data_IF_753299301630
#
_entry.id   IF_753299301630
#
_cell.length_a   1.000
_cell.length_b   1.000
_cell.length_c   1.000
_cell.angle_alpha   90.00
_cell.angle_beta   90.00
_cell.angle_gamma   90.00
#
_symmetry.space_group_name_H-M   'P 1'
#
loop_
_entity.id
_entity.type
_entity.pdbx_description
1 polymer ?
#
# COMPACT_ATOMS: atom_id res chain seq x y z
N UNK A 1 -13.66 -32.91 19.63
CA UNK A 1 -13.22 -31.19 19.06
C UNK A 1 -13.12 -30.80 17.55
N UNK A 2 -13.60 -31.80 17.11
CA UNK A 2 -14.80 -31.30 16.44
C UNK A 2 -14.52 -30.31 14.94
N UNK A 3 -14.44 -30.63 14.18
CA UNK A 3 -14.39 -30.14 12.18
C UNK A 3 -15.60 -29.37 12.04
N UNK A 4 -16.22 -28.94 12.90
CA UNK A 4 -17.66 -27.58 13.04
C UNK A 4 -16.31 -26.17 12.42
N UNK A 5 -15.71 -26.08 12.92
CA UNK A 5 -15.04 -24.31 12.78
C UNK A 5 -14.51 -24.27 11.30
N UNK A 6 -14.51 -25.08 10.45
CA UNK A 6 -13.59 -24.67 8.89
C UNK A 6 -14.91 -24.71 7.71
N UNK A 7 -16.13 -24.91 8.15
CA UNK A 7 -17.55 -24.83 7.38
C UNK A 7 -18.18 -23.12 7.77
N UNK A 8 -17.57 -22.35 8.93
CA UNK A 8 -18.29 -21.61 9.07
C UNK A 8 -17.25 -20.51 8.45
N UNK A 9 -16.52 -20.50 7.48
CA UNK A 9 -15.94 -19.68 6.78
C UNK A 9 -16.04 -19.09 5.52
N UNK A 10 -16.94 -20.66 5.13
CA UNK A 10 -17.52 -19.98 3.25
C UNK A 10 -19.12 -19.75 3.06
N UNK A 11 -19.83 -19.38 4.16
CA UNK A 11 -21.05 -19.05 4.42
C UNK A 11 -21.27 -17.83 4.41
N UNK A 12 -20.32 -16.62 5.27
CA UNK A 12 -20.85 -15.17 5.55
C UNK A 12 -20.26 -14.68 4.29
N UNK A 13 -19.50 -15.00 3.02
CA UNK A 13 -19.66 -14.43 2.09
C UNK A 13 -20.48 -13.91 1.10
N UNK A 14 -21.24 -14.58 1.66
CA UNK A 14 -22.80 -14.56 0.80
C UNK A 14 -24.23 -14.03 1.07
N UNK A 15 -23.94 -13.54 2.00
CA UNK A 15 -25.23 -13.20 3.14
C UNK A 15 -25.07 -10.88 2.38
N UNK A 16 -23.50 -10.71 2.57
CA UNK A 16 -23.48 -9.40 2.33
C UNK A 16 -24.04 -8.80 1.28
N UNK A 17 -24.92 -9.18 0.32
CA UNK A 17 -25.03 -8.79 -1.12
C UNK A 17 -26.81 -8.70 -1.24
N UNK A 18 -27.77 -9.01 0.04
CA UNK A 18 -28.86 -8.95 -0.45
C UNK A 18 -29.52 -7.84 1.02
N UNK A 19 -28.80 -6.87 1.06
CA UNK A 19 -29.76 -6.08 1.72
C UNK A 19 -29.27 -4.16 1.38
N UNK A 20 -29.72 -3.69 0.32
CA UNK A 20 -29.94 -2.52 0.05
C UNK A 20 -31.22 -1.86 -0.39
N UNK A 21 -32.44 -2.42 0.38
CA UNK A 21 -33.96 -2.00 0.54
C UNK A 21 -33.82 -0.37 0.56
N UNK A 22 -33.61 0.31 -0.24
CA UNK A 22 -34.04 1.35 -0.74
C UNK A 22 -35.08 2.21 1.02
N UNK A 23 -33.70 3.28 1.43
CA UNK A 23 -34.55 4.60 2.50
C UNK A 23 -34.28 5.58 2.04
N UNK A 24 -34.48 6.42 1.27
CA UNK A 24 -34.11 8.05 0.58
C UNK A 24 -34.56 8.98 2.21
N UNK A 25 -33.29 9.22 2.75
CA UNK A 25 -33.45 10.52 3.29
C UNK A 25 -32.78 11.57 3.02
N UNK A 26 -32.99 12.92 2.57
CA UNK A 26 -32.18 14.18 2.52
C UNK A 26 -31.57 14.69 3.46
N UNK A 27 -30.22 14.77 3.07
CA UNK A 27 -29.37 15.79 3.06
C UNK A 27 -28.58 16.52 2.52
N UNK A 28 -28.62 18.11 2.18
CA UNK A 28 -28.11 18.78 1.07
C UNK A 28 -26.64 18.81 1.63
N UNK A 29 -25.85 19.05 0.49
CA UNK A 29 -24.54 20.31 0.27
C UNK A 29 -22.98 19.70 0.67
N UNK A 30 -22.69 18.62 -0.23
CA UNK A 30 -21.08 18.63 -0.28
C UNK A 30 -20.67 18.25 -1.73
N UNK A 31 -20.15 19.49 -2.18
CA UNK A 31 -20.18 19.45 -3.55
C UNK A 31 -19.70 18.04 -4.25
N UNK A 32 -19.85 18.04 -5.54
CA UNK A 32 -19.93 16.27 -6.23
C UNK A 32 -18.66 16.67 -7.14
N UNK A 33 -17.70 16.25 -6.61
CA UNK A 33 -16.09 16.42 -7.32
C UNK A 33 -16.64 15.33 -8.75
N UNK A 34 -16.71 16.09 -9.59
CA UNK A 34 -16.75 14.71 -11.39
C UNK A 34 -15.39 14.39 -11.31
N UNK A 35 -15.33 13.07 -10.58
CA UNK A 35 -14.03 12.18 -11.40
C UNK A 35 -14.86 11.50 -12.72
N UNK A 36 -14.10 11.88 -13.58
CA UNK A 36 -14.12 11.18 -15.11
C UNK A 36 -14.45 9.49 -14.70
N UNK A 37 -16.31 9.52 -15.58
CA UNK A 37 -16.38 8.25 -15.70
C UNK A 37 -15.69 7.54 -16.56
N UNK A 38 -13.98 6.74 -16.32
CA UNK A 38 -13.64 5.77 -16.98
C UNK A 38 -14.73 4.89 -17.06
N UNK A 39 -14.91 4.70 -18.53
CA UNK A 39 -15.79 3.32 -18.73
C UNK A 39 -14.94 2.05 -18.08
N UNK A 40 -15.01 1.61 -16.75
CA UNK A 40 -14.44 0.26 -16.89
C UNK A 40 -15.29 -0.92 -18.07
N UNK A 41 -13.73 -1.92 -18.15
CA UNK A 41 -14.28 -2.97 -19.28
C UNK A 41 -15.33 -3.54 -18.61
N UNK A 42 -16.17 -4.46 -18.77
CA UNK A 42 -17.28 -5.38 -18.58
C UNK A 42 -16.68 -6.33 -18.20
N UNK A 43 -16.85 -6.95 -16.97
CA UNK A 43 -16.76 -7.88 -16.40
C UNK A 43 -16.43 -9.51 -16.87
N UNK A 44 -15.44 -10.18 -17.19
CA UNK A 44 -16.10 -11.23 -18.13
C UNK A 44 -16.29 -12.22 -16.51
N UNK A 45 -17.23 -12.22 -16.43
CA UNK A 45 -18.03 -13.06 -15.86
C UNK A 45 -17.97 -15.03 -15.99
N UNK A 46 -17.98 -15.04 -16.97
CA UNK A 46 -18.19 -16.23 -17.62
C UNK A 46 -16.63 -16.66 -17.23
N UNK A 47 -15.71 -16.35 -18.13
CA UNK A 47 -14.14 -16.70 -17.23
C UNK A 47 -13.68 -16.48 -16.03
N UNK A 48 -14.61 -15.61 -15.31
CA UNK A 48 -14.34 -15.89 -13.64
C UNK A 48 -14.67 -17.00 -13.45
N UNK A 49 -16.09 -17.46 -13.38
CA UNK A 49 -16.39 -18.65 -13.26
C UNK A 49 -15.76 -20.13 -13.05
N UNK A 50 -15.47 -19.64 -14.81
CA UNK A 50 -14.08 -21.36 -14.94
C UNK A 50 -13.48 -21.21 -14.65
N UNK A 51 -13.10 -19.77 -14.54
CA UNK A 51 -11.05 -20.47 -13.36
C UNK A 51 -11.49 -20.57 -12.19
N UNK A 52 -12.44 -19.85 -11.20
CA UNK A 52 -12.99 -20.33 -9.78
C UNK A 52 -12.89 -21.22 -9.73
N UNK A 53 -13.94 -22.55 -10.54
CA UNK A 53 -14.11 -23.93 -10.54
C UNK A 53 -13.44 -24.55 -11.06
N UNK A 54 -12.00 -24.20 -12.11
CA UNK A 54 -10.71 -24.73 -12.04
C UNK A 54 -10.10 -25.07 -10.64
N UNK A 55 -9.98 -23.72 -9.94
CA UNK A 55 -9.38 -23.16 -8.33
C UNK A 55 -9.83 -24.60 -7.18
N UNK A 56 -11.45 -24.78 -7.45
CA UNK A 56 -12.35 -25.28 -6.20
C UNK A 56 -11.72 -26.68 -6.42
N UNK A 57 -12.14 -26.93 -8.00
CA UNK A 57 -11.69 -28.27 -8.14
C UNK A 57 -10.28 -28.96 -7.68
N UNK A 58 -9.26 -27.88 -8.07
CA UNK A 58 -7.69 -28.04 -7.77
C UNK A 58 -7.95 -28.67 -5.94
N UNK A 59 -8.31 -27.57 -5.22
CA UNK A 59 -8.14 -27.40 -3.81
C UNK A 59 -9.64 -29.00 -3.17
N UNK A 60 -10.03 -29.19 -3.91
CA UNK A 60 -10.64 -30.74 -3.66
C UNK A 60 -9.71 -31.62 -3.67
N UNK A 61 -9.00 -31.61 -4.93
CA UNK A 61 -8.24 -32.86 -5.34
C UNK A 61 -7.06 -32.95 -4.22
N UNK A 62 -6.45 -31.57 -4.17
CA UNK A 62 -5.66 -31.43 -2.54
C UNK A 62 -6.06 -32.35 -1.74
N UNK A 63 -7.25 -32.06 -0.99
CA UNK A 63 -7.95 -32.34 0.18
C UNK A 63 -8.25 -33.80 0.27
N UNK A 64 -8.80 -34.34 -1.02
CA UNK A 64 -8.83 -35.81 -1.16
C UNK A 64 -7.82 -36.40 -1.36
N UNK A 65 -6.90 -36.16 -1.49
CA UNK A 65 -5.24 -37.15 -2.02
C UNK A 65 -4.26 -36.69 -0.15
N UNK A 66 -4.81 -35.42 0.32
CA UNK A 66 -4.57 -35.85 1.86
C UNK A 66 -4.81 -36.86 2.67
N UNK A 67 -6.59 -36.64 2.27
CA UNK A 67 -7.07 -37.49 3.40
C UNK A 67 -6.87 -38.76 2.93
N UNK A 68 -6.37 -39.14 2.06
CA UNK A 68 -5.83 -40.62 1.23
C UNK A 68 -5.04 -41.28 2.25
N UNK A 69 -3.80 -40.11 2.00
CA UNK A 69 -2.29 -40.60 2.87
C UNK A 69 -2.70 -40.10 4.51
N UNK A 70 -3.66 -39.41 4.65
CA UNK A 70 -3.78 -39.39 6.47
C UNK A 70 -4.50 -39.84 7.21
N UNK A 71 -4.38 -41.33 7.32
CA UNK A 71 -5.29 -42.18 7.92
C UNK A 71 -5.21 -42.04 9.04
N UNK A 72 -6.28 -42.04 9.81
CA UNK A 72 -6.55 -42.03 11.21
C UNK A 72 -5.83 -43.15 11.75
N UNK A 73 -4.06 -42.57 12.45
CA UNK A 73 -3.58 -43.54 13.38
C UNK A 73 -1.71 -43.62 13.07
N UNK A 74 -1.50 -42.54 12.21
CA UNK A 74 -0.22 -42.25 12.00
C UNK A 74 0.31 -41.40 13.32
N UNK A 75 1.43 -42.10 14.38
CA UNK A 75 2.60 -42.01 14.90
C UNK A 75 3.15 -42.19 13.44
N UNK A 76 4.16 -41.06 13.24
CA UNK A 76 4.80 -41.07 11.90
C UNK A 76 5.75 -42.48 12.24
N UNK A 77 5.90 -43.09 11.31
CA UNK A 77 6.93 -44.38 11.24
C UNK A 77 8.33 -43.44 11.48
N UNK A 78 9.29 -43.66 11.73
CA UNK A 78 10.77 -42.64 11.82
C UNK A 78 11.13 -43.23 10.58
N UNK A 79 10.94 -44.57 10.28
CA UNK A 79 11.45 -45.45 9.14
C UNK A 79 11.07 -45.28 7.66
N UNK A 80 9.65 -44.64 7.85
CA UNK A 80 8.45 -44.45 6.55
C UNK A 80 9.35 -43.40 5.52
N UNK A 81 9.97 -44.16 4.56
CA UNK A 81 10.61 -43.97 3.35
C UNK A 81 9.21 -42.67 2.80
N UNK A 82 10.09 -41.21 3.01
CA UNK A 82 9.19 -40.19 2.47
C UNK A 82 8.81 -40.51 1.12
N UNK A 83 7.82 -40.54 0.31
CA UNK A 83 7.10 -41.12 -0.68
C UNK A 83 7.26 -39.95 -1.63
N UNK A 84 8.24 -39.73 -2.19
CA UNK A 84 8.44 -38.20 -2.89
C UNK A 84 7.04 -37.84 -3.76
N UNK A 85 6.68 -38.70 -4.73
CA UNK A 85 5.61 -38.61 -5.57
C UNK A 85 4.11 -38.12 -4.75
N UNK A 86 3.82 -37.98 -3.23
CA UNK A 86 3.15 -37.21 -2.91
C UNK A 86 3.35 -36.01 -2.76
N UNK A 87 4.71 -35.89 -2.39
CA UNK A 87 5.10 -34.19 -2.15
C UNK A 87 4.93 -33.56 -3.02
N UNK A 88 5.69 -34.44 -4.21
CA UNK A 88 5.59 -33.78 -6.03
C UNK A 88 4.25 -33.43 -6.75
N UNK A 89 3.27 -34.35 -6.23
CA UNK A 89 1.74 -34.03 -6.56
C UNK A 89 1.29 -32.61 -5.88
N UNK A 90 1.46 -32.78 -4.98
CA UNK A 90 1.17 -31.26 -3.81
C UNK A 90 1.34 -30.21 -4.51
N UNK A 91 3.04 -30.09 -4.59
CA UNK A 91 3.91 -28.90 -4.95
C UNK A 91 2.91 -28.41 -6.08
N UNK A 92 3.18 -29.60 -7.48
CA UNK A 92 2.63 -29.54 -8.29
C UNK A 92 0.79 -28.91 -9.05
N UNK A 93 0.34 -29.44 -8.07
CA UNK A 93 -1.11 -29.23 -7.94
C UNK A 93 -1.39 -27.23 -6.86
N UNK A 94 -0.59 -27.42 -6.38
CA UNK A 94 -0.42 -26.46 -5.44
C UNK A 94 0.41 -25.07 -6.71
N UNK A 95 1.23 -25.54 -7.84
CA UNK A 95 1.54 -24.32 -8.58
C UNK A 95 0.44 -24.25 -9.16
N UNK A 96 -0.30 -25.21 -10.29
CA UNK A 96 -1.19 -25.10 -10.79
C UNK A 96 -2.29 -24.10 -10.00
N UNK A 97 -2.80 -24.62 -8.56
CA UNK A 97 -4.11 -23.63 -8.22
C UNK A 97 -3.77 -22.11 -7.71
N UNK A 98 -2.10 -21.66 -7.84
CA UNK A 98 -1.47 -20.29 -7.37
C UNK A 98 -1.77 -19.51 -8.90
N UNK A 99 -1.12 -20.70 -9.86
CA UNK A 99 -1.34 -19.63 -11.21
C UNK A 99 -2.78 -19.34 -11.60
N UNK A 100 -3.85 -20.10 -11.54
CA UNK A 100 -5.67 -20.36 -11.48
C UNK A 100 -5.70 -18.86 -10.76
N UNK A 101 -5.01 -18.01 -9.57
CA UNK A 101 -5.32 -17.20 -8.90
C UNK A 101 -4.72 -16.38 -9.14
N UNK A 102 -3.67 -16.59 -9.71
CA UNK A 102 -3.22 -15.26 -10.34
C UNK A 102 -4.14 -14.85 -11.57
N UNK A 103 -4.38 -15.61 -12.55
CA UNK A 103 -5.31 -15.43 -13.90
C UNK A 103 -6.72 -14.40 -12.54
N UNK A 104 -7.27 -15.42 -11.78
CA UNK A 104 -8.15 -14.73 -11.52
C UNK A 104 -8.10 -12.89 -10.66
N UNK A 105 -6.69 -12.81 -10.42
CA UNK A 105 -6.32 -11.56 -9.97
C UNK A 105 -6.19 -10.52 -11.03
N UNK A 106 -5.74 -11.11 -12.02
CA UNK A 106 -5.24 -9.99 -12.95
C UNK A 106 -7.33 -10.02 -13.76
N UNK A 107 -7.75 -10.81 -14.03
CA UNK A 107 -9.26 -10.71 -14.44
C UNK A 107 -10.02 -9.43 -13.25
N UNK A 108 -10.06 -9.59 -12.08
CA UNK A 108 -10.51 -8.35 -10.86
C UNK A 108 -9.73 -7.30 -11.02
N UNK A 109 -8.32 -6.96 -11.72
CA UNK A 109 -7.95 -5.62 -11.84
C UNK A 109 -8.37 -4.95 -12.62
N UNK A 110 -8.95 -3.70 -12.34
CA UNK A 110 -9.39 -2.28 -13.03
C UNK A 110 -8.18 -1.48 -12.95
N UNK A 111 -7.13 -1.73 -13.46
CA UNK A 111 -5.77 -0.95 -13.85
C UNK A 111 -5.86 0.44 -14.30
N UNK A 112 -7.24 0.69 -15.19
CA UNK A 112 -7.48 2.43 -15.29
C UNK A 112 -8.24 2.63 -14.05
N UNK A 113 -8.60 1.88 -13.30
CA UNK A 113 -9.07 2.90 -12.14
C UNK A 113 -8.14 3.16 -10.75
N UNK A 114 -7.27 2.27 -11.08
CA UNK A 114 -6.76 1.84 -10.14
C UNK A 114 -5.47 3.35 -10.38
N UNK A 115 -4.78 3.31 -12.07
CA UNK A 115 -4.01 4.55 -12.41
C UNK A 115 -4.50 6.17 -12.20
N UNK A 116 -5.82 5.77 -12.73
CA UNK A 116 -6.77 7.51 -12.38
C UNK A 116 -7.03 7.35 -11.18
N UNK A 117 -7.05 6.79 -10.29
CA UNK A 117 -6.85 7.39 -8.84
C UNK A 117 -5.69 7.29 -8.01
N UNK A 118 -4.93 6.76 -8.75
CA UNK A 118 -3.00 6.95 -8.28
C UNK A 118 -2.98 8.36 -8.54
N UNK A 119 -2.95 9.15 -9.93
CA UNK A 119 -2.98 10.23 -10.09
C UNK A 119 -3.63 11.13 -9.17
N UNK A 120 -4.91 11.28 -9.46
CA UNK A 120 -5.61 11.84 -8.45
C UNK A 120 -5.22 12.25 -7.26
N UNK A 121 -4.59 10.97 -6.81
CA UNK A 121 -3.49 10.96 -5.22
C UNK A 121 -2.36 11.52 -5.33
N UNK A 122 -1.90 11.63 -5.80
CA UNK A 122 -0.64 12.53 -6.54
C UNK A 122 -0.83 14.04 -6.50
N UNK A 123 -1.59 14.62 -7.39
CA UNK A 123 -2.32 15.69 -7.40
C UNK A 123 -2.96 16.15 -6.36
N UNK A 124 -3.46 15.80 -5.51
CA UNK A 124 -3.36 15.84 -4.24
C UNK A 124 -2.35 16.45 -3.51
N UNK A 125 -1.33 15.42 -3.29
CA UNK A 125 -0.51 16.01 -2.40
C UNK A 125 0.41 17.12 -3.22
N UNK A 126 0.18 16.82 -4.42
CA UNK A 126 1.40 17.93 -5.16
C UNK A 126 0.39 19.15 -4.72
N UNK A 127 -0.71 19.29 -5.03
CA UNK A 127 -1.71 20.73 -4.50
C UNK A 127 -0.97 21.28 -3.41
N UNK A 128 -1.40 20.13 -2.02
CA UNK A 128 -1.01 20.50 -1.00
C UNK A 128 0.42 21.01 -0.87
N UNK A 129 0.65 20.63 -1.30
CA UNK A 129 2.58 20.98 -1.34
C UNK A 129 3.01 22.29 -1.74
N UNK A 130 2.21 22.83 -2.82
CA UNK A 130 2.71 23.49 -3.35
C UNK A 130 1.72 24.77 -3.85
N UNK A 131 0.82 25.79 -2.46
CA UNK A 131 -0.07 26.18 -2.46
C UNK A 131 0.37 27.55 -3.58
N UNK A 132 -0.70 28.30 -4.20
CA UNK A 132 -0.74 29.40 -5.44
C UNK A 132 0.33 30.66 -4.47
N UNK A 133 -0.07 30.72 -3.05
CA UNK A 133 0.22 32.12 -2.17
C UNK A 133 1.04 31.18 -1.20
N UNK A 134 2.45 31.22 -0.88
CA UNK A 134 3.21 30.51 0.26
C UNK A 134 3.41 31.83 1.09
N UNK A 135 2.85 32.80 1.04
CA UNK A 135 2.99 34.29 2.19
C UNK A 135 2.17 34.13 3.51
N UNK A 136 2.26 34.53 4.45
CA UNK A 136 1.73 34.82 6.16
C UNK A 136 1.09 33.92 6.04
N UNK A 137 0.91 31.95 5.75
CA UNK A 137 0.76 30.93 6.05
C UNK A 137 0.78 30.34 6.93
N UNK A 138 0.35 29.45 7.96
CA UNK A 138 0.72 28.04 8.55
C UNK A 138 1.26 27.01 8.01
N UNK A 139 2.35 26.34 8.28
CA UNK A 139 2.52 25.54 7.47
C UNK A 139 3.15 24.41 8.45
N UNK A 140 3.23 23.09 7.94
CA UNK A 140 3.94 21.65 8.84
C UNK A 140 5.51 21.88 9.04
N UNK A 141 6.49 22.44 9.83
CA UNK A 141 7.72 22.36 9.95
C UNK A 141 8.19 20.91 10.73
N UNK A 142 9.12 20.45 9.39
CA UNK A 142 10.28 19.49 10.12
C UNK A 142 11.63 19.65 9.94
N UNK A 143 12.63 19.51 11.30
CA UNK A 143 13.85 20.05 11.77
C UNK A 143 14.60 19.03 11.90
N UNK A 144 15.34 18.14 11.35
CA UNK A 144 16.13 17.12 11.94
C UNK A 144 16.54 17.22 13.02
N UNK A 145 16.60 16.19 14.00
CA UNK A 145 17.35 16.62 15.08
C UNK A 145 18.86 15.60 15.58
N UNK A 146 18.05 14.24 14.63
CA UNK A 146 18.91 12.90 15.15
C UNK A 146 19.59 12.71 13.73
N UNK A 147 20.84 11.96 13.85
CA UNK A 147 21.73 11.35 12.70
C UNK A 147 21.14 10.38 12.39
N UNK A 148 20.27 9.75 11.79
CA UNK A 148 19.58 8.35 11.78
C UNK A 148 20.00 7.66 9.91
N UNK A 149 19.86 6.94 9.91
CA UNK A 149 19.90 6.26 8.23
C UNK A 149 18.96 6.54 6.99
N UNK A 150 19.32 6.10 5.95
CA UNK A 150 18.11 6.61 4.64
C UNK A 150 16.17 6.31 5.32
N UNK A 151 16.17 4.91 5.61
CA UNK A 151 15.17 4.79 5.74
C UNK A 151 14.27 5.57 7.21
N UNK A 152 14.98 5.95 7.64
CA UNK A 152 14.22 6.36 9.38
C UNK A 152 14.21 8.15 8.72
N UNK A 153 15.16 8.41 7.83
CA UNK A 153 14.59 10.07 7.20
C UNK A 153 13.54 9.64 6.60
N UNK A 154 13.60 9.42 5.37
CA UNK A 154 12.49 8.83 4.66
C UNK A 154 10.77 8.82 5.89
N UNK A 155 11.15 8.07 6.62
CA UNK A 155 9.82 7.24 7.59
C UNK A 155 9.67 8.73 7.98
N UNK A 156 10.29 9.18 8.73
CA UNK A 156 10.22 11.16 9.24
C UNK A 156 9.55 11.79 8.53
N UNK A 157 9.95 11.75 7.23
CA UNK A 157 9.40 12.52 5.88
C UNK A 157 7.91 11.99 5.68
N UNK A 158 7.62 11.06 5.48
CA UNK A 158 6.36 10.17 5.69
C UNK A 158 5.47 10.82 6.43
N UNK A 159 6.01 10.85 7.64
CA UNK A 159 5.35 11.01 8.56
C UNK A 159 4.97 12.67 8.59
N UNK A 160 5.84 13.24 8.33
CA UNK A 160 5.49 14.33 8.84
C UNK A 160 4.13 15.26 7.13
N UNK A 161 4.67 14.67 6.24
CA UNK A 161 3.86 14.56 5.07
C UNK A 161 2.53 13.76 5.24
N UNK A 162 2.08 12.77 5.74
CA UNK A 162 1.00 12.40 6.32
C UNK A 162 0.11 13.45 7.42
N UNK A 163 1.00 13.99 7.97
CA UNK A 163 0.00 14.80 9.15
C UNK A 163 0.22 16.17 8.75
N UNK A 164 1.02 16.52 7.71
CA UNK A 164 0.68 17.78 7.08
C UNK A 164 -0.85 18.00 5.69
N UNK A 165 -0.83 16.45 4.87
CA UNK A 165 -2.10 16.25 4.46
C UNK A 165 -3.17 16.54 5.67
N UNK A 166 -3.17 15.90 6.26
CA UNK A 166 -4.46 15.79 7.59
C UNK A 166 -4.89 16.92 7.68
N UNK A 167 -3.67 17.91 8.51
CA UNK A 167 -4.18 19.61 8.49
C UNK A 167 -4.31 20.52 7.38
N UNK A 168 -4.20 20.09 5.84
CA UNK A 168 -4.29 20.94 5.11
C UNK A 168 -3.33 22.08 4.62
N UNK A 169 -1.99 21.61 5.59
CA UNK A 169 -0.94 22.62 5.12
C UNK A 169 0.43 21.86 4.68
N UNK A 170 0.93 22.57 3.69
CA UNK A 170 2.19 21.93 3.09
C UNK A 170 3.27 21.74 4.12
N UNK A 171 4.30 20.61 3.60
CA UNK A 171 5.13 20.64 4.44
C UNK A 171 6.04 21.17 4.07
N UNK A 172 7.00 21.96 5.32
CA UNK A 172 8.29 22.62 4.73
C UNK A 172 9.38 21.81 5.82
N UNK A 173 10.24 21.48 4.97
CA UNK A 173 11.81 20.89 5.95
C UNK A 173 12.93 21.59 5.66
N UNK A 174 13.67 21.45 6.54
CA UNK A 174 15.03 22.24 7.32
C UNK A 174 16.12 21.44 7.18
N UNK A 175 16.94 21.84 5.54
CA UNK A 175 17.92 21.03 5.55
C UNK A 175 19.05 21.20 6.77
N UNK A 176 19.39 19.58 6.87
CA UNK A 176 20.55 19.49 7.79
C UNK A 176 21.78 18.48 7.37
N UNK A 177 22.27 18.95 7.63
CA UNK A 177 23.65 17.87 7.05
C UNK A 177 23.77 16.45 7.89
N UNK A 178 23.69 15.35 6.38
CA UNK A 178 23.44 14.02 6.33
C UNK A 178 24.28 12.96 5.89
N UNK A 179 24.91 12.74 6.73
CA UNK A 179 26.49 11.91 5.91
C UNK A 179 27.71 12.57 5.54
N UNK A 180 27.29 11.97 3.77
CA UNK A 180 28.12 12.94 3.39
C UNK A 180 27.35 13.90 2.31
N UNK A 181 26.51 14.11 2.69
CA UNK A 181 24.97 14.51 1.44
C UNK A 181 24.94 15.80 2.63
N UNK A 182 24.79 17.40 1.88
CA UNK A 182 24.46 18.89 2.92
C UNK A 182 23.21 18.61 3.30
N UNK A 183 22.32 17.80 2.50
CA UNK A 183 20.80 17.58 3.22
C UNK A 183 20.33 15.86 2.68
N UNK A 184 19.46 15.38 2.73
CA UNK A 184 18.72 14.65 2.25
C UNK A 184 17.74 15.12 0.73
N UNK A 185 17.58 16.41 0.76
CA UNK A 185 17.26 16.96 -0.17
C UNK A 185 18.17 17.17 -1.42
N UNK A 186 19.47 17.11 -1.39
CA UNK A 186 20.49 16.74 -2.59
C UNK A 186 19.86 15.35 -3.23
N UNK A 187 19.48 14.73 -3.00
CA UNK A 187 19.13 13.06 -3.35
C UNK A 187 17.56 13.48 -3.81
N UNK A 188 16.89 13.85 -3.04
CA UNK A 188 15.35 13.77 -3.35
C UNK A 188 14.92 15.07 -3.88
N UNK A 189 14.02 15.38 -4.94
CA UNK A 189 13.55 16.44 -5.28
C UNK A 189 13.07 17.41 -4.52
N UNK A 190 12.78 18.45 -4.46
CA UNK A 190 12.20 19.34 -2.92
C UNK A 190 10.54 18.74 -2.96
N UNK A 191 10.13 18.73 -1.92
CA UNK A 191 8.52 18.30 -1.61
C UNK A 191 7.82 19.65 -2.26
N UNK A 192 8.45 20.93 -2.40
CA UNK A 192 7.30 21.63 -2.68
C UNK A 192 8.14 22.78 -3.72
N UNK A 193 8.00 22.65 -4.61
CA UNK A 193 8.62 23.70 -5.80
C UNK A 193 8.09 25.42 -5.18
N UNK A 194 7.34 25.85 -4.39
CA UNK A 194 6.77 26.94 -4.08
C UNK A 194 6.52 27.38 -2.59
N UNK A 195 7.18 26.48 -1.98
CA UNK A 195 7.15 26.82 -0.52
C UNK A 195 8.07 26.17 0.46
N UNK A 196 9.71 26.72 0.91
CA UNK A 196 10.43 26.24 1.20
C UNK A 196 10.96 27.43 2.49
N UNK A 197 11.46 26.28 3.58
CA UNK A 197 11.77 26.32 4.46
C UNK A 197 12.41 27.35 5.17
N UNK A 198 13.73 27.20 3.91
CA UNK A 198 14.52 28.95 3.62
C UNK A 198 13.81 30.27 3.59
N UNK A 199 12.67 30.49 3.38
CA UNK A 199 11.65 31.21 2.92
C UNK A 199 10.85 31.48 4.28
N UNK A 200 11.02 30.87 5.15
CA UNK A 200 10.14 31.20 6.60
C UNK A 200 10.42 32.54 6.93
N UNK A 201 11.37 33.26 6.82
CA UNK A 201 11.19 34.66 7.96
C UNK A 201 10.89 35.96 6.68
N UNK A 202 11.27 35.61 5.24
CA UNK A 202 10.82 36.34 4.17
C UNK A 202 9.31 36.28 3.74
N UNK A 203 8.57 35.22 4.34
CA UNK A 203 7.48 34.76 3.86
C UNK A 203 6.52 34.70 4.90
N UNK A 204 7.13 35.35 5.97
CA UNK A 204 6.55 35.32 7.54
C UNK A 204 5.53 34.01 7.77
N UNK A 205 6.08 32.59 7.38
CA UNK A 205 5.21 31.75 7.70
C UNK A 205 4.80 31.50 9.19
N UNK A 206 3.98 31.07 9.75
CA UNK A 206 3.84 30.28 11.00
C UNK A 206 4.16 28.89 10.97
N UNK A 207 5.42 28.60 11.41
CA UNK A 207 6.06 27.23 11.55
C UNK A 207 5.15 26.35 12.86
N UNK A 208 4.57 25.44 12.24
CA UNK A 208 3.94 24.17 12.92
C UNK A 208 4.86 23.16 13.33
N UNK A 209 6.10 23.41 14.53
CA UNK A 209 6.97 22.22 14.54
C UNK A 209 6.21 20.74 14.44
N UNK A 210 6.48 20.08 13.63
CA UNK A 210 6.77 18.54 13.98
C UNK A 210 7.75 17.94 15.46
N UNK A 211 7.13 17.37 16.55
CA UNK A 211 7.33 16.62 17.29
C UNK A 211 7.71 15.43 17.32
N UNK A 212 8.63 14.88 17.09
CA UNK A 212 8.99 13.64 17.05
C UNK A 212 9.40 13.23 18.73
N UNK A 213 8.35 12.45 19.22
CA UNK A 213 8.23 12.40 20.65
C UNK A 213 9.13 10.74 20.51
N UNK A 214 10.01 11.04 22.12
CA UNK A 214 10.42 9.65 22.45
C UNK A 214 9.58 8.56 22.10
N UNK A 215 9.95 7.35 21.98
CA UNK A 215 9.62 6.25 21.68
C UNK A 215 8.00 5.81 22.20
N UNK A 216 7.67 6.17 22.98
CA UNK A 216 6.15 5.70 24.01
C UNK A 216 5.11 7.02 23.48
N UNK A 217 5.39 8.19 22.71
CA UNK A 217 4.08 8.87 21.66
C UNK A 217 3.73 8.51 20.69
N UNK A 218 5.04 8.00 19.99
CA UNK A 218 5.00 7.40 18.83
C UNK A 218 3.72 6.83 18.40
N UNK A 219 3.37 5.72 19.78
CA UNK A 219 2.55 4.72 19.21
C UNK A 219 0.98 5.52 18.85
N UNK A 220 0.85 6.51 19.48
CA UNK A 220 -0.53 7.35 19.21
C UNK A 220 -0.64 7.45 17.59
N UNK A 221 0.37 7.81 17.16
CA UNK A 221 0.03 8.52 15.91
C UNK A 221 0.90 7.43 14.42
N UNK A 222 1.21 6.68 14.91
CA UNK A 222 1.59 5.33 13.90
C UNK A 222 0.49 4.11 14.36
N UNK A 223 -1.00 5.24 14.48
CA UNK A 223 -1.60 4.17 14.10
C UNK A 223 -1.81 4.15 12.89
N UNK A 224 -1.92 3.45 11.51
CA UNK A 224 -2.51 3.57 10.24
C UNK A 224 -3.56 4.38 10.18
N UNK A 225 -3.17 5.74 10.14
CA UNK A 225 -4.30 6.48 10.13
C UNK A 225 -3.54 7.38 8.31
N UNK A 226 -5.17 6.84 7.60
CA UNK A 226 -5.18 7.57 6.29
C UNK A 226 -7.01 7.96 6.16
N UNK A 227 -7.12 8.78 4.72
CA UNK A 227 -8.43 9.30 4.59
C UNK A 227 -9.35 7.87 4.61
N UNK A 228 -10.46 7.88 5.31
CA UNK A 228 -11.49 7.55 5.56
C UNK A 228 -12.48 7.12 4.10
N UNK A 229 -12.93 8.23 3.52
CA UNK A 229 -13.40 8.17 2.57
C UNK A 229 -12.99 8.08 1.00
N UNK A 230 -11.41 7.69 1.06
CA UNK A 230 -10.96 6.62 0.39
C UNK A 230 -10.94 5.36 0.35
N UNK A 231 -11.07 4.40 1.55
CA UNK A 231 -10.84 3.22 2.21
C UNK A 231 -11.60 2.46 1.06
N UNK A 232 -12.93 2.23 0.72
CA UNK A 232 -13.45 1.49 -0.29
C UNK A 232 -13.07 1.16 -1.49
N UNK A 233 -12.33 2.61 -1.87
CA UNK A 233 -11.56 2.46 -3.49
C UNK A 233 -10.35 2.04 -3.58
N UNK A 234 -9.73 1.73 -2.33
CA UNK A 234 -8.10 1.78 -2.30
C UNK A 234 -8.77 -0.20 -2.32
N UNK A 235 -9.89 -0.35 -1.91
CA UNK A 235 -10.02 -1.77 -0.88
C UNK A 235 -10.67 -2.98 -2.81
N UNK A 236 -10.78 -1.99 -3.79
CA UNK A 236 -11.40 -2.56 -4.80
C UNK A 236 -9.97 -2.95 -5.63
N UNK A 237 -9.08 -2.82 -5.42
CA UNK A 237 -7.33 -3.05 -6.10
C UNK A 237 -6.35 -3.61 -4.84
N UNK A 238 -6.50 -3.10 -3.68
CA UNK A 238 -5.23 -3.80 -2.80
C UNK A 238 -5.88 -3.43 -1.47
N UNK A 239 -5.72 -5.04 -1.00
CA UNK A 239 -5.89 -5.85 0.04
C UNK A 239 -5.19 -4.76 1.51
N UNK A 240 -4.23 -4.34 1.22
CA UNK A 240 -4.17 -2.83 3.07
C UNK A 240 -4.12 -1.48 2.09
N UNK A 241 -5.31 -0.81 2.51
CA UNK A 241 -5.36 0.36 2.32
C UNK A 241 -4.48 1.61 2.88
N UNK A 242 -4.00 1.57 4.01
CA UNK A 242 -3.12 1.73 4.36
C UNK A 242 -1.87 1.60 4.01
N UNK A 243 -1.07 0.62 3.93
CA UNK A 243 0.12 0.36 2.81
C UNK A 243 -0.38 0.70 1.69
N UNK A 244 -1.00 0.91 1.19
CA UNK A 244 -1.17 1.74 -0.31
C UNK A 244 -1.00 3.34 -0.33
N UNK A 245 -2.02 3.77 0.61
CA UNK A 245 -1.64 5.35 0.99
C UNK A 245 -0.35 5.35 1.56
N UNK A 246 0.56 4.83 2.33
CA UNK A 246 1.89 5.11 3.05
C UNK A 246 3.12 5.33 1.13
N UNK A 247 2.52 3.91 0.55
CA UNK A 247 2.97 4.11 -0.70
C UNK A 247 3.19 5.26 -1.39
N UNK A 248 1.88 6.11 -1.88
CA UNK A 248 1.46 7.54 -2.04
C UNK A 248 2.67 8.04 -2.04
N UNK A 249 2.20 8.04 -0.36
CA UNK A 249 3.35 9.09 0.32
C UNK A 249 5.26 9.06 -0.03
N UNK A 250 5.13 7.75 0.02
CA UNK A 250 6.58 7.61 -0.45
C UNK A 250 7.07 7.64 -1.46
N UNK A 251 6.17 7.34 -2.24
CA UNK A 251 6.62 7.64 -3.96
C UNK A 251 7.06 9.03 -4.03
N UNK A 252 5.56 10.01 -3.52
CA UNK A 252 6.25 11.57 -3.92
C UNK A 252 7.69 12.12 -3.38
N UNK A 253 8.02 11.23 -2.03
CA UNK A 253 9.09 11.42 -1.29
C UNK A 253 9.93 11.60 -2.38
N UNK A 254 9.66 10.01 -2.99
CA UNK A 254 10.94 9.51 -3.48
C UNK A 254 11.47 10.02 -5.13
N UNK A 255 10.97 10.68 -5.12
CA UNK A 255 10.74 11.57 -7.00
C UNK A 255 12.57 12.00 -6.62
N UNK A 256 13.53 11.21 -7.26
CA UNK A 256 14.98 11.54 -6.46
C UNK A 256 15.22 12.79 -7.77
N UNK A 257 16.44 12.96 -7.89
CA UNK A 257 16.98 13.92 -8.63
C UNK A 257 17.77 13.18 -10.14
N UNK A 258 17.36 13.91 -11.15
CA UNK A 258 18.28 13.10 -12.20
C UNK A 258 19.56 13.21 -12.18
N UNK A 259 20.21 13.33 -11.34
CA UNK A 259 21.91 13.22 -11.27
C UNK A 259 21.92 11.99 -10.22
N UNK A 260 20.71 11.69 -9.43
CA UNK A 260 20.86 10.23 -8.82
C UNK A 260 20.40 9.12 -9.73
N UNK A 261 19.38 9.38 -10.07
CA UNK A 261 18.68 8.18 -11.30
C UNK A 261 19.75 7.87 -11.98
N UNK A 262 20.26 8.77 -12.89
CA UNK A 262 21.82 8.67 -13.94
C UNK A 262 22.48 7.56 -13.30
N UNK A 263 22.80 7.36 -11.89
CA UNK A 263 23.65 6.83 -11.04
C UNK A 263 23.11 5.53 -11.02
N UNK A 264 21.68 5.44 -10.54
CA UNK A 264 20.98 4.35 -10.10
C UNK A 264 20.88 3.19 -10.98
N UNK A 265 20.43 3.99 -12.41
CA UNK A 265 19.69 3.03 -13.70
C UNK A 265 20.88 1.79 -13.30
N UNK A 266 20.01 0.59 -13.14
CA UNK A 266 20.78 -0.47 -12.98
C UNK A 266 20.66 -1.38 -14.86
N UNK A 267 21.88 -1.67 -15.23
CA UNK A 267 22.68 -1.92 -16.08
C UNK A 267 21.95 -3.67 -16.33
N UNK A 268 21.69 -4.26 -14.98
CA UNK A 268 21.90 -6.03 -15.39
C UNK A 268 20.86 -6.60 -14.74
N UNK A 269 19.61 -5.80 -14.73
CA UNK A 269 18.63 -6.28 -13.79
C UNK A 269 17.47 -7.20 -14.69
N UNK A 270 17.21 -8.32 -15.26
CA UNK A 270 16.32 -8.55 -15.87
C UNK A 270 15.19 -9.97 -15.00
N UNK A 271 13.97 -9.86 -15.27
CA UNK A 271 13.01 -10.26 -14.73
C UNK A 271 12.74 -11.49 -14.67
N UNK A 272 12.53 -12.96 -13.65
CA UNK A 272 11.95 -12.73 -12.58
C UNK A 272 13.45 -12.27 -11.90
N UNK A 273 13.11 -11.58 -10.51
CA UNK A 273 13.67 -10.94 -9.46
C UNK A 273 13.76 -11.47 -8.15
N UNK A 274 13.93 -11.85 -7.38
CA UNK A 274 13.30 -12.06 -5.89
C UNK A 274 14.40 -11.17 -4.99
N UNK A 275 13.93 -9.60 -4.18
CA UNK A 275 14.73 -9.08 -3.72
C UNK A 275 14.94 -9.96 -2.17
N UNK A 276 16.29 -10.02 -1.46
CA UNK A 276 16.09 -9.77 -0.75
C UNK A 276 17.25 -9.18 1.07
N UNK A 277 16.76 -8.76 1.60
CA UNK A 277 17.61 -7.65 2.68
C UNK A 277 18.15 -8.86 3.71
N UNK A 278 19.62 -8.61 4.30
CA UNK A 278 19.86 -9.39 5.40
C UNK A 278 20.21 -8.35 6.64
N UNK A 279 19.37 -7.95 7.22
CA UNK A 279 19.90 -6.13 7.96
C UNK A 279 21.11 -7.48 9.25
N UNK A 280 22.03 -7.01 9.18
CA UNK A 280 23.37 -7.43 10.21
C UNK A 280 23.29 -6.63 11.59
N UNK A 281 22.51 -6.99 13.00
CA UNK A 281 22.02 -6.22 14.02
C UNK A 281 23.70 -6.21 14.48
#
# INVERSE_FOLDING_TARGET
>A
MSLVCLLWTLVFFFVALHDTQDHSTQDEDAGSVSISKSVAQPFNYSGFLKEWTNAYFSQKEILLYIFKYATPGMLVDENLEKEIDFYNYLIDNSLYQMKIFEDLRLMGQNEAARESFTNYVRDVIHRNQNPKICRNIEVIGYEPKESCGFGCQVNQLAYGLAKALMEGKPLVVKGSRWNNFNTILDIIMPLSQTCHYRRKKANKLRVKLIEFADENRIKEFLTPAFPANIKEKIEEFHTDPYLWWIGQIINYILRLRPHIVNKIKPNYFTSPIVGYSVTVI
#
